data_IF_936114821656
#
_entry.id   IF_936114821656
#
_cell.length_a   1.000
_cell.length_b   1.000
_cell.length_c   1.000
_cell.angle_alpha   90.00
_cell.angle_beta   90.00
_cell.angle_gamma   90.00
#
_symmetry.space_group_name_H-M   'P 1'
#
loop_
_entity.id
_entity.type
_entity.pdbx_description
1 polymer ?
#
# COMPACT_ATOMS: atom_id res chain seq x y z
N UNK A 1 -2.01 -11.95 29.34
CA UNK A 1 -1.90 -10.59 30.37
C UNK A 1 -1.67 -9.27 30.37
N UNK A 2 -0.61 -9.12 29.21
CA UNK A 2 -0.42 -7.60 28.30
C UNK A 2 -1.41 -6.99 27.60
N UNK A 3 -1.44 -7.79 26.19
CA UNK A 3 -2.86 -6.93 25.94
C UNK A 3 -4.04 -7.08 26.48
N UNK A 4 -4.36 -7.50 27.66
CA UNK A 4 -5.65 -7.25 28.47
C UNK A 4 -5.73 -6.53 29.50
N UNK A 5 -4.32 -6.10 30.07
CA UNK A 5 -3.64 -4.96 30.74
C UNK A 5 -3.01 -3.78 29.89
N UNK A 6 -3.34 -3.51 28.56
CA UNK A 6 -3.41 -2.35 27.93
C UNK A 6 -1.82 -2.33 27.93
N UNK A 7 -0.49 -2.88 28.06
CA UNK A 7 0.51 -2.72 28.82
C UNK A 7 1.33 -3.05 27.76
N UNK A 8 0.58 -3.75 26.50
CA UNK A 8 0.94 -4.26 24.91
C UNK A 8 1.72 -3.02 23.77
N UNK A 9 2.89 -3.09 23.78
CA UNK A 9 3.85 -1.84 22.81
C UNK A 9 3.62 -2.63 21.26
N UNK A 10 3.04 -1.55 20.47
CA UNK A 10 3.37 -1.35 19.27
C UNK A 10 4.65 -2.64 18.59
N UNK A 11 5.38 -2.11 18.98
CA UNK A 11 6.74 -2.83 18.72
C UNK A 11 6.52 -4.31 19.37
N UNK A 12 5.89 -4.42 19.79
CA UNK A 12 5.85 -6.33 20.25
C UNK A 12 4.73 -6.85 19.52
N UNK A 13 3.64 -6.55 18.28
CA UNK A 13 3.11 -6.71 18.23
C UNK A 13 2.90 -7.73 17.39
N UNK A 14 4.54 -7.80 16.36
CA UNK A 14 5.16 -9.21 15.52
C UNK A 14 5.10 -10.08 16.58
N UNK A 15 5.26 -10.44 17.92
CA UNK A 15 4.94 -11.64 18.83
C UNK A 15 3.71 -12.03 18.56
N UNK A 16 2.20 -11.70 17.77
CA UNK A 16 1.16 -11.83 17.12
C UNK A 16 1.04 -12.65 16.59
N UNK A 17 2.33 -12.63 15.37
CA UNK A 17 2.23 -13.24 13.77
C UNK A 17 2.27 -14.73 14.19
N UNK A 18 1.79 -15.43 13.79
CA UNK A 18 1.36 -16.74 13.58
C UNK A 18 3.03 -17.46 12.86
N UNK A 19 3.63 -16.91 11.97
CA UNK A 19 4.35 -17.24 10.98
C UNK A 19 5.66 -16.74 12.12
N UNK A 20 5.62 -15.99 12.77
CA UNK A 20 6.98 -15.87 13.60
C UNK A 20 6.95 -16.81 15.05
N UNK A 21 6.02 -17.17 15.70
CA UNK A 21 5.46 -18.02 16.65
C UNK A 21 6.46 -19.53 16.17
N UNK A 22 6.21 -19.98 14.93
CA UNK A 22 6.80 -21.04 14.18
C UNK A 22 8.39 -21.08 14.49
N UNK A 23 8.71 -19.97 14.25
CA UNK A 23 10.32 -19.66 13.99
C UNK A 23 10.97 -19.55 15.43
N UNK A 24 10.02 -19.01 16.58
CA UNK A 24 10.66 -19.27 17.79
C UNK A 24 10.87 -19.98 19.06
N UNK A 25 9.99 -21.08 18.30
CA UNK A 25 10.19 -22.36 18.62
C UNK A 25 11.44 -23.07 18.38
N UNK A 26 12.10 -22.94 17.60
CA UNK A 26 13.39 -23.55 16.76
C UNK A 26 14.55 -23.14 17.77
N UNK A 27 14.68 -22.25 18.22
CA UNK A 27 15.82 -21.33 19.09
C UNK A 27 16.01 -21.24 20.43
N UNK A 28 15.25 -22.09 21.03
CA UNK A 28 15.98 -22.73 22.24
C UNK A 28 16.64 -23.51 22.63
N UNK A 29 17.91 -24.02 21.93
CA UNK A 29 19.00 -24.51 22.46
C UNK A 29 20.28 -23.64 22.04
N UNK A 30 20.92 -23.00 23.29
CA UNK A 30 21.85 -22.11 23.63
C UNK A 30 21.91 -20.99 24.16
N UNK A 31 21.51 -20.83 25.20
CA UNK A 31 21.74 -19.86 26.81
C UNK A 31 23.03 -19.30 26.40
N UNK A 32 23.13 -18.23 25.45
CA UNK A 32 23.80 -16.43 25.39
C UNK A 32 23.21 -15.77 24.54
N UNK A 33 22.89 -14.48 25.00
CA UNK A 33 23.57 -12.83 24.67
C UNK A 33 22.70 -12.58 23.93
N UNK A 34 22.46 -11.24 24.49
CA UNK A 34 22.86 -9.90 23.87
C UNK A 34 21.59 -8.63 22.84
N UNK A 35 21.67 -7.74 24.08
CA UNK A 35 20.87 -6.46 23.63
C UNK A 35 20.93 -6.00 22.32
N UNK A 36 20.46 -6.21 21.42
CA UNK A 36 20.82 -5.78 20.10
C UNK A 36 19.51 -4.92 19.80
N UNK A 37 19.27 -3.72 20.48
CA UNK A 37 18.00 -3.11 20.52
C UNK A 37 17.82 -2.31 19.50
N UNK A 38 18.91 -1.74 18.33
CA UNK A 38 18.41 -0.43 17.49
C UNK A 38 18.52 -0.96 16.17
N UNK A 39 18.66 -2.28 15.78
CA UNK A 39 18.62 -2.33 14.30
C UNK A 39 17.39 -3.31 13.90
N UNK A 40 16.70 -4.14 15.02
CA UNK A 40 15.86 -5.50 14.50
C UNK A 40 14.37 -4.92 14.26
N UNK A 41 13.70 -3.81 14.69
CA UNK A 41 12.55 -3.42 14.55
C UNK A 41 12.65 -3.33 12.73
N UNK A 42 13.17 -2.73 11.84
CA UNK A 42 13.12 -2.85 10.48
C UNK A 42 12.96 -3.96 10.03
N UNK A 43 13.49 -5.22 10.30
CA UNK A 43 13.60 -6.25 9.91
C UNK A 43 12.37 -7.07 9.89
N UNK A 44 11.70 -6.66 10.66
CA UNK A 44 10.21 -7.11 11.46
C UNK A 44 9.17 -6.76 10.44
N UNK A 45 9.04 -5.84 10.17
CA UNK A 45 8.16 -5.30 9.86
C UNK A 45 8.18 -4.52 8.46
N UNK A 46 8.54 -5.55 7.71
CA UNK A 46 9.24 -4.92 5.96
C UNK A 46 7.44 -5.07 5.21
N UNK A 47 6.89 -5.72 5.75
CA UNK A 47 5.31 -5.58 5.19
C UNK A 47 4.01 -5.28 5.83
N UNK A 48 2.99 -4.59 5.46
CA UNK A 48 2.08 -4.56 5.53
C UNK A 48 1.27 -5.40 6.85
N UNK A 49 1.16 -6.54 5.83
CA UNK A 49 0.51 -7.85 6.46
C UNK A 49 1.14 -8.28 8.06
N UNK A 50 2.46 -7.76 8.11
CA UNK A 50 3.29 -8.19 9.21
C UNK A 50 2.39 -7.49 10.33
N UNK A 51 1.78 -6.11 9.89
CA UNK A 51 1.10 -5.27 11.47
C UNK A 51 -0.43 -5.22 11.47
N UNK A 52 -1.00 -6.29 10.27
CA UNK A 52 -2.18 -5.67 9.94
C UNK A 52 -3.24 -7.45 10.90
N UNK A 53 -1.99 -8.50 10.34
CA UNK A 53 -2.30 -9.79 10.93
C UNK A 53 -2.29 -10.24 12.75
N UNK A 54 -1.53 -9.31 13.36
CA UNK A 54 -1.06 -9.48 14.20
C UNK A 54 -2.17 -8.40 15.03
N UNK A 55 -2.33 -7.43 14.24
CA UNK A 55 -2.86 -6.11 15.04
C UNK A 55 -4.41 -6.94 15.03
N UNK A 56 -5.04 -7.91 14.17
CA UNK A 56 -6.40 -8.18 13.92
C UNK A 56 -6.65 -9.29 14.97
N UNK A 57 -5.21 -10.31 15.61
CA UNK A 57 -5.46 -11.06 16.14
C UNK A 57 -5.00 -10.12 17.77
N UNK A 58 -4.43 -9.04 17.93
CA UNK A 58 -4.50 -8.31 19.12
C UNK A 58 -6.15 -7.90 19.02
N UNK A 59 -6.94 -7.22 18.60
CA UNK A 59 -8.38 -7.06 18.76
C UNK A 59 -9.34 -8.36 18.75
N UNK A 60 -9.00 -8.77 18.23
CA UNK A 60 -9.51 -10.14 18.39
C UNK A 60 -9.49 -10.72 19.90
N UNK A 61 -8.47 -11.09 20.94
CA UNK A 61 -8.23 -11.25 22.48
C UNK A 61 -8.30 -10.55 23.22
N UNK A 62 -8.65 -8.79 22.95
CA UNK A 62 -9.13 -7.97 23.47
C UNK A 62 -10.97 -7.96 23.54
N UNK A 63 -11.53 -7.93 22.22
CA UNK A 63 -12.42 -8.23 22.05
C UNK A 63 -13.32 -9.33 22.55
N UNK A 64 -12.41 -10.51 22.97
CA UNK A 64 -13.00 -11.56 24.18
C UNK A 64 -13.14 -11.16 25.37
N UNK A 65 -12.31 -10.51 25.74
CA UNK A 65 -12.01 -10.27 27.35
C UNK A 65 -12.45 -8.98 27.82
N UNK A 66 -13.42 -7.89 27.20
CA UNK A 66 -14.16 -6.98 26.82
C UNK A 66 -15.76 -7.52 27.84
N UNK A 67 -16.32 -7.00 28.28
CA UNK A 67 -17.66 -6.84 28.41
C UNK A 67 -18.11 -6.79 27.40
N UNK A 68 -19.27 -7.28 26.49
CA UNK A 68 -20.34 -7.20 25.81
C UNK A 68 -21.05 -6.17 25.58
N UNK A 69 -20.62 -4.98 25.58
CA UNK A 69 -21.09 -3.48 25.40
C UNK A 69 -20.91 -2.76 24.24
N UNK A 70 -21.51 -2.31 23.20
CA UNK A 70 -21.81 -1.39 22.46
C UNK A 70 -20.13 -1.65 21.22
N UNK A 71 -20.10 -0.94 20.56
CA UNK A 71 -20.07 -0.64 19.18
C UNK A 71 -18.21 -1.10 18.94
N UNK A 72 -17.61 -1.66 20.07
CA UNK A 72 -15.82 -1.76 20.24
C UNK A 72 -15.19 -2.31 19.04
N UNK A 73 -16.05 -3.78 18.68
CA UNK A 73 -15.97 -4.62 17.21
C UNK A 73 -15.76 -3.76 16.23
N UNK A 74 -16.86 -2.54 16.22
CA UNK A 74 -16.93 -1.82 14.69
C UNK A 74 -16.13 -0.77 14.84
N UNK A 75 -15.60 -0.15 15.97
CA UNK A 75 -14.68 0.56 16.15
C UNK A 75 -13.35 0.07 15.46
N UNK A 76 -12.85 -1.04 15.80
CA UNK A 76 -11.83 -1.72 15.75
C UNK A 76 -11.58 -1.85 14.34
N UNK A 77 -12.88 -2.48 13.74
CA UNK A 77 -12.78 -2.44 12.08
C UNK A 77 -12.46 -1.03 11.30
N UNK A 78 -13.21 -0.29 12.06
CA UNK A 78 -13.14 0.84 11.11
C UNK A 78 -11.38 1.99 11.00
N UNK A 79 -11.04 1.12 12.11
CA UNK A 79 -9.79 1.48 12.25
C UNK A 79 -8.68 0.81 11.68
N UNK A 80 -8.50 -0.58 11.14
CA UNK A 80 -7.97 -1.82 10.07
C UNK A 80 -8.44 -1.12 8.99
N UNK A 81 -9.85 -0.32 8.50
CA UNK A 81 -9.88 -0.10 7.28
C UNK A 81 -9.21 1.12 6.60
N UNK A 82 -8.86 2.07 7.78
CA UNK A 82 -8.15 3.47 7.76
C UNK A 82 -7.16 3.17 7.60
N UNK A 83 -6.45 2.02 8.10
CA UNK A 83 -5.58 1.65 8.00
C UNK A 83 -4.85 1.07 6.59
N UNK A 84 -5.64 0.31 6.11
CA UNK A 84 -5.74 -0.63 4.73
C UNK A 84 -5.78 0.81 3.59
N UNK A 85 -6.46 2.15 3.73
CA UNK A 85 -6.40 3.01 2.97
C UNK A 85 -5.27 3.97 2.88
N UNK A 86 -4.47 4.26 4.00
CA UNK A 86 -3.12 4.27 4.22
C UNK A 86 -2.53 3.56 3.38
N UNK A 87 -2.19 2.49 3.93
CA UNK A 87 -0.82 1.29 3.23
C UNK A 87 -1.52 1.66 1.48
N UNK A 88 -2.97 1.86 1.06
CA UNK A 88 -2.74 1.84 -0.57
C UNK A 88 -2.07 2.70 -1.25
N UNK A 89 -2.40 4.08 -0.21
CA UNK A 89 -2.17 5.72 -0.79
C UNK A 89 -0.53 6.10 -0.63
N UNK A 90 -0.10 5.39 0.70
CA UNK A 90 1.30 6.13 1.53
C UNK A 90 2.52 5.17 1.23
N UNK A 91 3.43 5.86 1.49
CA UNK A 91 4.54 4.64 1.45
C UNK A 91 4.43 3.59 2.90
N UNK A 92 4.55 2.69 2.70
CA UNK A 92 4.52 1.60 3.75
C UNK A 92 5.27 2.22 5.28
N UNK A 93 6.49 2.98 5.22
CA UNK A 93 7.50 3.39 6.30
C UNK A 93 6.66 4.37 6.71
N UNK A 94 6.05 5.40 6.57
CA UNK A 94 5.37 6.21 6.46
C UNK A 94 3.87 6.31 7.80
N UNK A 95 3.29 4.95 6.84
CA UNK A 95 2.36 4.69 7.70
C UNK A 95 2.55 4.07 8.66
N UNK A 96 3.76 3.21 9.29
CA UNK A 96 3.89 2.48 10.47
C UNK A 96 4.38 3.10 10.99
N UNK A 97 5.27 4.03 10.89
CA UNK A 97 5.65 5.13 12.02
C UNK A 97 4.26 6.17 12.60
N UNK A 98 3.19 6.28 11.62
CA UNK A 98 1.64 6.84 11.84
C UNK A 98 1.28 5.49 12.82
N UNK A 99 0.93 4.35 12.28
CA UNK A 99 0.51 3.52 13.25
C UNK A 99 0.92 3.08 14.60
N UNK A 100 2.24 3.03 14.88
CA UNK A 100 3.49 3.19 15.98
C UNK A 100 3.02 3.95 16.95
N UNK A 101 2.98 5.53 16.58
CA UNK A 101 2.60 5.93 17.43
C UNK A 101 1.25 6.32 18.10
N UNK A 102 0.41 6.20 16.85
CA UNK A 102 -1.37 6.14 17.14
C UNK A 102 -1.90 5.09 18.08
N UNK A 103 -1.35 3.52 17.99
CA UNK A 103 -1.47 2.55 18.64
C UNK A 103 -1.15 2.91 20.09
N UNK A 104 0.26 3.30 20.22
CA UNK A 104 1.01 3.70 22.15
C UNK A 104 0.17 4.54 22.58
N UNK A 105 -0.67 5.87 21.83
CA UNK A 105 -1.43 6.53 22.49
C UNK A 105 -2.77 6.09 23.30
N UNK A 106 -3.59 5.60 22.13
CA UNK A 106 -4.70 4.78 22.25
C UNK A 106 -4.76 3.53 23.37
N UNK A 107 -3.33 2.77 22.95
CA UNK A 107 -3.28 1.81 24.61
C UNK A 107 -3.38 2.68 25.85
N UNK A 108 -2.94 4.16 26.25
CA UNK A 108 -3.20 4.40 27.32
C UNK A 108 -4.68 4.83 27.72
N UNK A 109 -5.29 5.07 26.08
CA UNK A 109 -6.88 5.62 26.95
C UNK A 109 -7.34 4.23 27.23
N UNK A 110 -6.88 3.21 26.43
CA UNK A 110 -8.15 1.98 26.73
C UNK A 110 -7.71 1.46 28.13
N UNK A 111 -6.53 1.52 28.48
CA UNK A 111 -6.15 1.67 29.78
C UNK A 111 -6.79 1.90 31.22
N UNK A 112 -7.59 3.18 30.69
CA UNK A 112 -8.61 3.87 31.59
C UNK A 112 -10.24 3.37 31.54
N UNK A 113 -10.67 2.60 30.21
CA UNK A 113 -11.72 1.61 29.89
C UNK A 113 -12.03 2.75 28.39
N UNK A 114 -11.63 3.84 27.68
CA UNK A 114 -11.89 4.65 26.51
C UNK A 114 -11.44 4.05 25.07
N UNK A 115 -12.24 3.41 24.77
CA UNK A 115 -11.99 3.20 23.15
C UNK A 115 -12.71 3.50 22.31
N UNK A 116 -13.01 4.88 22.24
CA UNK A 116 -13.49 6.09 21.39
C UNK A 116 -12.84 6.44 20.26
N UNK A 117 -11.47 6.90 20.85
CA UNK A 117 -10.54 7.18 19.93
C UNK A 117 -10.11 6.50 18.80
N UNK A 118 -10.29 4.98 18.59
CA UNK A 118 -9.97 4.53 17.50
C UNK A 118 -10.22 4.51 16.35
N UNK A 119 -11.83 5.18 16.38
CA UNK A 119 -12.62 5.58 15.44
C UNK A 119 -12.21 6.68 14.54
N UNK A 120 -11.40 7.72 15.10
CA UNK A 120 -10.74 9.17 15.23
C UNK A 120 -9.21 9.01 14.67
N UNK A 121 -9.11 9.77 12.92
CA UNK A 121 -7.77 9.84 12.19
C UNK A 121 -6.92 10.86 13.25
N UNK A 122 -5.98 10.26 13.82
CA UNK A 122 -5.51 11.39 14.25
C UNK A 122 -4.49 12.56 12.90
N UNK A 123 -5.35 13.25 12.86
CA UNK A 123 -5.13 14.62 11.80
C UNK A 123 -3.32 15.08 11.95
N UNK A 124 -3.30 15.81 13.42
CA UNK A 124 -2.17 15.70 13.34
C UNK A 124 -0.68 15.16 13.52
N UNK A 125 -0.87 13.84 13.48
CA UNK A 125 -0.11 12.77 13.44
C UNK A 125 -0.26 12.40 12.27
N UNK A 126 -1.00 12.34 11.09
CA UNK A 126 -1.32 12.21 9.73
C UNK A 126 -0.32 13.17 8.73
N UNK A 127 -0.75 14.49 9.29
CA UNK A 127 -0.01 15.50 8.66
C UNK A 127 1.94 15.33 9.14
N UNK A 128 1.70 14.75 9.98
CA UNK A 128 3.52 15.15 10.79
C UNK A 128 4.45 13.79 9.76
N UNK A 129 3.11 12.79 9.62
CA UNK A 129 4.09 11.39 9.31
C UNK A 129 3.94 10.38 7.91
N UNK A 130 2.12 10.88 7.40
CA UNK A 130 1.61 10.39 6.26
C UNK A 130 2.06 11.11 4.90
N UNK A 131 0.71 12.24 5.15
CA UNK A 131 0.76 12.91 4.00
C UNK A 131 1.66 13.90 3.53
N UNK A 132 3.56 13.76 3.27
CA UNK A 132 4.26 14.02 2.52
C UNK A 132 5.34 12.54 2.00
N UNK A 133 4.27 11.54 2.47
CA UNK A 133 4.75 10.89 1.51
C UNK A 133 3.23 9.43 1.03
N UNK A 134 2.95 10.63 0.21
CA UNK A 134 1.95 9.67 -0.69
C UNK A 134 3.13 9.04 -1.97
N UNK A 135 2.82 7.59 -2.28
CA UNK A 135 2.91 6.59 -3.45
C UNK A 135 2.60 7.95 -4.76
N UNK A 136 3.85 7.73 -5.53
CA UNK A 136 3.71 7.66 -6.57
C UNK A 136 2.77 7.15 -7.28
N UNK A 137 1.57 7.97 -7.56
CA UNK A 137 0.19 7.48 -8.12
C UNK A 137 0.86 6.47 -9.44
N UNK A 138 0.64 5.29 -9.87
CA UNK A 138 0.78 4.78 -11.00
C UNK A 138 0.34 5.87 -11.86
N UNK A 139 1.13 6.50 -12.66
CA UNK A 139 0.63 7.30 -13.75
C UNK A 139 -0.78 6.83 -14.35
N UNK A 140 -1.93 7.10 -14.23
CA UNK A 140 -2.41 8.05 -15.27
C UNK A 140 -1.00 8.76 -16.10
N UNK A 141 -0.25 8.56 -16.60
CA UNK A 141 0.65 9.41 -17.69
C UNK A 141 0.19 10.41 -18.28
N UNK A 142 0.08 11.30 -18.31
CA UNK A 142 -0.38 12.62 -19.35
C UNK A 142 -0.21 11.43 -20.46
N UNK A 143 -1.11 10.91 -21.76
CA UNK A 143 -0.75 10.25 -22.91
C UNK A 143 -0.30 10.70 -23.80
N UNK A 144 1.06 10.60 -23.30
CA UNK A 144 2.33 10.65 -24.49
C UNK A 144 2.78 9.17 -24.49
N UNK A 145 1.21 8.60 -25.85
CA UNK A 145 1.99 7.95 -26.61
C UNK A 145 2.79 7.21 -26.31
N UNK A 146 3.25 5.59 -25.79
CA UNK A 146 4.55 5.53 -25.66
C UNK A 146 4.64 3.95 -24.89
N UNK A 147 3.71 3.21 -24.94
CA UNK A 147 4.20 1.67 -24.67
C UNK A 147 3.11 0.84 -25.61
N UNK A 148 2.74 1.38 -26.99
CA UNK A 148 2.49 0.72 -27.87
C UNK A 148 3.51 0.02 -28.57
N UNK A 149 3.43 -1.27 -28.74
CA UNK A 149 4.25 -2.84 -29.69
C UNK A 149 5.36 -1.56 -30.49
N UNK A 150 6.49 -1.74 -30.08
CA UNK A 150 7.56 -1.40 -30.86
C UNK A 150 7.59 -1.58 -32.44
N UNK A 151 6.81 -0.91 -33.04
CA UNK A 151 7.08 -1.07 -34.30
C UNK A 151 8.12 0.09 -34.70
N UNK A 152 9.39 -0.53 -35.89
CA UNK A 152 10.30 -0.21 -36.13
C UNK A 152 10.23 1.43 -36.49
N UNK A 153 10.88 2.50 -35.69
CA UNK A 153 10.58 3.89 -36.55
C UNK A 153 10.74 3.94 -37.89
N UNK A 154 10.72 3.16 -38.43
CA UNK A 154 11.02 3.28 -40.17
C UNK A 154 9.85 2.32 -40.90
N UNK A 155 8.84 1.74 -39.61
CA UNK A 155 7.91 0.71 -40.82
C UNK A 155 6.45 2.30 -41.16
N UNK A 156 6.08 2.28 -42.15
CA UNK A 156 4.73 3.12 -42.12
C UNK A 156 3.66 2.78 -41.27
N UNK A 157 2.77 3.75 -41.15
CA UNK A 157 1.45 3.24 -40.29
C UNK A 157 0.81 2.43 -41.14
N UNK A 158 0.02 0.96 -40.86
CA UNK A 158 -0.62 0.34 -41.51
C UNK A 158 -2.23 0.96 -41.41
N UNK A 159 -2.34 1.20 -40.52
CA UNK A 159 -3.86 1.86 -40.22
C UNK A 159 -4.24 3.43 -40.44
N UNK A 160 -3.09 3.69 -40.72
CA UNK A 160 -3.24 4.96 -41.88
C UNK A 160 -3.57 4.99 -42.99
N UNK A 161 -2.92 3.88 -43.51
CA UNK A 161 -3.31 3.35 -44.98
C UNK A 161 -5.00 2.51 -44.99
N UNK A 162 -5.16 2.28 -44.49
CA UNK A 162 -6.81 1.66 -44.12
C UNK A 162 -7.65 2.52 -43.64
N UNK A 163 -7.26 4.22 -43.22
CA UNK A 163 -8.13 4.98 -42.99
C UNK A 163 -8.58 5.25 -41.57
N UNK A 164 -7.75 4.21 -40.82
CA UNK A 164 -7.85 4.33 -39.50
C UNK A 164 -7.30 4.93 -38.33
N UNK A 165 -6.34 5.54 -38.77
CA UNK A 165 -5.51 6.26 -37.91
C UNK A 165 -5.81 7.56 -38.68
N UNK A 166 -6.54 8.22 -37.58
CA UNK A 166 -6.53 9.59 -37.86
C UNK A 166 -5.97 11.18 -37.09
N UNK A 167 -4.83 10.57 -36.00
CA UNK A 167 -4.10 11.14 -35.16
C UNK A 167 -2.68 11.56 -35.50
N UNK A 168 -2.65 13.20 -35.68
CA UNK A 168 -1.19 13.33 -36.26
C UNK A 168 -0.52 13.84 -35.21
N UNK A 169 1.26 13.58 -34.38
CA UNK A 169 1.46 12.60 -35.34
C UNK A 169 0.81 11.31 -34.43
N UNK A 170 1.24 9.91 -35.24
CA UNK A 170 0.62 8.82 -35.65
C UNK A 170 0.92 8.32 -33.83
N UNK A 171 0.10 7.68 -32.88
CA UNK A 171 -0.21 7.36 -31.82
C UNK A 171 0.88 6.10 -31.55
N UNK A 172 1.15 5.41 -32.65
CA UNK A 172 2.03 4.78 -32.35
C UNK A 172 4.04 4.82 -33.03
N UNK A 173 4.04 6.09 -32.94
CA UNK A 173 5.12 6.59 -33.26
C UNK A 173 6.09 5.89 -34.70
N UNK A 174 4.48 5.64 -35.64
CA UNK A 174 4.99 5.45 -37.40
C UNK A 174 4.62 6.63 -38.09
N UNK A 175 5.88 6.70 -39.13
CA UNK A 175 5.43 7.74 -40.21
C UNK A 175 4.31 7.53 -40.99
N UNK A 176 3.47 8.29 -41.34
CA UNK A 176 1.91 8.85 -42.09
C UNK A 176 2.71 8.97 -43.31
N UNK A 177 2.28 7.76 -44.45
CA UNK A 177 2.96 7.86 -45.50
C UNK A 177 1.88 6.81 -46.86
N UNK A 178 1.61 7.45 -47.75
CA UNK A 178 1.26 6.39 -48.38
C UNK A 178 1.58 5.65 -48.83
N UNK A 179 1.79 4.22 -48.68
CA UNK A 179 2.44 3.29 -49.43
C UNK A 179 2.18 2.63 -50.89
N UNK A 180 1.42 3.39 -51.39
CA UNK A 180 0.69 3.30 -53.03
C UNK A 180 2.11 4.29 -53.54
N UNK A 181 2.01 5.63 -53.26
CA UNK A 181 2.37 6.84 -53.78
C UNK A 181 3.70 7.70 -52.77
N UNK A 182 3.86 6.93 -51.49
CA UNK A 182 4.83 7.63 -50.69
C UNK A 182 4.30 9.00 -50.10
N UNK A 183 3.20 9.40 -50.32
CA UNK A 183 2.75 11.06 -50.00
C UNK A 183 2.54 10.88 -48.48
N UNK A 184 2.22 12.29 -47.62
CA UNK A 184 1.91 12.07 -46.24
C UNK A 184 0.69 12.62 -46.06
N UNK A 185 -0.26 13.07 -46.83
CA UNK A 185 -1.36 14.02 -47.28
C UNK A 185 -2.55 12.83 -47.61
N UNK A 186 -2.22 11.71 -47.71
CA UNK A 186 -3.05 10.99 -47.66
C UNK A 186 -3.14 9.37 -47.86
N UNK A 187 -3.73 8.25 -47.27
CA UNK A 187 -3.50 7.06 -46.61
C UNK A 187 -4.03 6.12 -48.34
N UNK A 188 -3.18 4.57 -48.37
CA UNK A 188 -3.57 4.18 -49.76
C UNK A 188 -5.25 4.20 -49.63
N UNK A 189 -5.80 3.97 -48.37
CA UNK A 189 -7.50 3.60 -48.60
C UNK A 189 -8.26 5.03 -49.86
N UNK A 190 -7.40 5.88 -50.39
CA UNK A 190 -8.01 7.23 -50.93
C UNK A 190 -7.63 6.70 -52.72
N UNK A 191 -6.50 5.63 -52.87
CA UNK A 191 -6.50 5.40 -53.94
C UNK A 191 -8.12 4.63 -54.45
N UNK A 192 -7.95 5.12 -55.31
CA UNK A 192 -9.42 3.82 -56.54
C UNK A 192 -8.45 2.64 -56.99
N UNK A 193 -9.15 1.98 -56.86
CA UNK A 193 -8.06 0.42 -57.49
C UNK A 193 -8.39 0.66 -59.27
#
# INVERSE_FOLDING_TARGET
MAIIMHEFKAADLHKLDPINQDKEVTYTFNGMTNHEISNCTTKKYKSPFSVIVPLQHYFNVLGFHLPRSNNIPFVFYEYTAHLIELIAEFEWSAVFQYYSVFFNCHQLEMAVGDYSGWEIPAMDLLSKHVYAYRKAMPGKQPRTAGNMCTSNPTDICHKYNEGKCTMTPCPWGCPHSCTTCGKTDHGKHQHKN
#
